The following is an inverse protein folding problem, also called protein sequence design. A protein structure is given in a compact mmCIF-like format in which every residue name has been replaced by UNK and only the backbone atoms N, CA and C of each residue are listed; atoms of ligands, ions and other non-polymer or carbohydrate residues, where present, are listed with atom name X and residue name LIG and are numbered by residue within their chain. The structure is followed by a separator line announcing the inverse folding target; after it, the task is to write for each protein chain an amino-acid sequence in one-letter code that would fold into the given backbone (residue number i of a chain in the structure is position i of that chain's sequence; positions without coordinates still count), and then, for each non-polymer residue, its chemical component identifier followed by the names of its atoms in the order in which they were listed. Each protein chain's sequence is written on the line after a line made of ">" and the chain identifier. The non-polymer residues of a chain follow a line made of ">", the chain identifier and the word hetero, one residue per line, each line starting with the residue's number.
data_IF_290364349626
#
_entry.id   IF_290364349626
#
_cell.length_a   1.000
_cell.length_b   1.000
_cell.length_c   1.000
_cell.angle_alpha   90.00
_cell.angle_beta   90.00
_cell.angle_gamma   90.00
#
_symmetry.space_group_name_H-M   'P 1'
#
loop_
_entity.id
_entity.type
_entity.pdbx_description
1 polymer ?
#
# COMPACT_ATOMS: atom_id res chain seq x y z
N UNK A 1 -13.54 -11.50 20.02
CA UNK A 1 -12.90 -11.97 19.24
C UNK A 1 -12.78 -10.51 18.13
N UNK A 2 -11.46 -9.60 18.19
CA UNK A 2 -11.43 -8.71 17.43
C UNK A 2 -11.19 -9.32 15.83
N UNK A 3 -11.84 -8.56 14.84
CA UNK A 3 -12.00 -9.70 13.54
C UNK A 3 -10.61 -9.11 13.06
N UNK A 4 -9.82 -9.62 12.62
CA UNK A 4 -7.97 -9.26 11.70
C UNK A 4 -9.16 -8.54 10.40
N UNK A 5 -8.86 -7.71 10.44
CA UNK A 5 -8.34 -6.54 9.06
C UNK A 5 -7.30 -7.00 7.93
N UNK A 6 -7.68 -6.98 6.57
CA UNK A 6 -6.64 -7.32 5.52
C UNK A 6 -5.22 -5.89 5.90
N UNK A 7 -6.35 -5.02 6.27
CA UNK A 7 -5.38 -3.42 6.43
C UNK A 7 -4.34 -4.33 7.31
N UNK A 8 -4.76 -4.89 8.88
CA UNK A 8 -3.92 -4.92 10.00
C UNK A 8 -2.44 -6.23 9.40
N UNK A 9 -2.82 -6.88 8.69
CA UNK A 9 -1.77 -8.07 8.07
C UNK A 9 -1.26 -7.10 7.59
N UNK A 10 -1.55 -6.24 6.46
CA UNK A 10 -0.67 -5.35 5.57
C UNK A 10 0.08 -4.48 6.25
N UNK A 11 -0.38 -3.81 7.54
CA UNK A 11 0.82 -3.16 8.09
C UNK A 11 1.88 -4.20 8.92
N UNK A 12 1.70 -5.19 9.56
CA UNK A 12 2.43 -6.40 9.75
C UNK A 12 3.50 -6.64 9.03
N UNK A 13 3.00 -6.84 7.71
CA UNK A 13 3.98 -7.12 6.43
C UNK A 13 4.78 -5.68 6.11
N UNK A 14 4.15 -5.12 5.94
CA UNK A 14 5.17 -3.94 5.42
C UNK A 14 6.65 -3.41 7.28
N UNK A 15 5.35 -3.49 8.26
CA UNK A 15 6.82 -3.30 9.29
C UNK A 15 8.07 -4.34 9.23
N UNK A 16 7.57 -6.11 8.81
CA UNK A 16 8.54 -6.55 8.89
C UNK A 16 9.24 -6.95 7.55
N UNK A 17 9.10 -5.63 6.37
CA UNK A 17 9.92 -5.49 5.27
C UNK A 17 9.07 -6.50 4.33
N UNK A 18 8.22 -7.76 4.63
CA UNK A 18 7.67 -8.72 4.07
C UNK A 18 7.36 -8.24 2.88
N UNK A 19 7.24 -7.29 1.71
CA UNK A 19 6.83 -6.53 0.90
C UNK A 19 5.88 -7.09 -0.54
N UNK A 20 6.35 -8.70 -0.73
CA UNK A 20 5.69 -9.22 -1.55
C UNK A 20 4.94 -9.87 -1.42
N UNK A 21 4.76 -10.47 0.27
CA UNK A 21 3.18 -10.81 0.93
C UNK A 21 2.30 -9.42 0.75
N UNK A 22 3.12 -8.55 1.24
CA UNK A 22 1.95 -7.30 1.23
C UNK A 22 1.34 -7.08 0.53
N UNK A 23 1.69 -6.49 -0.70
CA UNK A 23 1.27 -6.10 -1.98
C UNK A 23 -0.32 -7.06 -2.35
N UNK A 24 -0.15 -8.15 -1.97
CA UNK A 24 -1.35 -9.38 -2.04
C UNK A 24 -2.79 -9.06 -1.20
N UNK A 25 -2.12 -8.64 0.59
CA UNK A 25 -3.24 -8.55 1.38
C UNK A 25 -4.18 -7.85 1.25
N UNK A 26 -3.99 -7.01 0.22
CA UNK A 26 -4.94 -5.58 -0.20
C UNK A 26 -5.77 -6.22 -1.58
N UNK A 27 -5.76 -6.94 -2.57
CA UNK A 27 -6.04 -7.23 -3.51
C UNK A 27 -7.74 -7.55 -3.44
N UNK A 28 -8.05 -8.55 -2.83
CA UNK A 28 -9.46 -8.22 -2.75
C UNK A 28 -10.25 -7.39 -2.53
N UNK A 29 -9.72 -6.55 -1.60
CA UNK A 29 -10.54 -5.50 -1.11
C UNK A 29 -10.32 -4.30 -2.33
N UNK A 30 -9.13 -4.21 -2.90
CA UNK A 30 -9.21 -3.03 -4.12
C UNK A 30 -9.87 -3.83 -5.45
N UNK A 31 -10.37 -5.36 -5.41
CA UNK A 31 -11.20 -5.89 -6.56
C UNK A 31 -12.41 -5.81 -6.06
N UNK A 32 -12.86 -5.53 -5.07
CA UNK A 32 -14.10 -5.08 -4.54
C UNK A 32 -14.50 -3.69 -4.63
N UNK A 33 -13.71 -2.98 -4.57
CA UNK A 33 -13.83 -1.16 -4.89
C UNK A 33 -14.30 -1.03 -6.39
N UNK A 34 -13.47 -1.72 -7.05
CA UNK A 34 -13.66 -1.40 -8.53
C UNK A 34 -14.40 -2.37 -9.29
N UNK A 35 -15.15 -3.48 -8.05
CA UNK A 35 -16.57 -3.99 -8.75
C UNK A 35 -17.44 -3.19 -8.24
N UNK A 36 -17.22 -2.43 -6.92
CA UNK A 36 -18.80 -1.02 -6.74
C UNK A 36 -18.33 0.38 -7.48
N UNK A 37 -17.58 -0.07 -8.49
CA UNK A 37 -17.26 1.42 -9.55
C UNK A 37 -16.42 2.59 -7.98
N UNK A 38 -16.44 2.27 -7.37
CA UNK A 38 -15.90 2.82 -6.48
C UNK A 38 -14.41 3.30 -6.63
N UNK A 39 -14.01 4.25 -7.75
CA UNK A 39 -12.97 4.63 -8.48
C UNK A 39 -11.61 4.99 -7.58
N UNK A 40 -12.03 6.03 -6.77
CA UNK A 40 -11.17 6.73 -5.58
C UNK A 40 -10.95 5.79 -4.62
N UNK A 41 -11.83 5.15 -3.72
CA UNK A 41 -11.00 3.90 -3.18
C UNK A 41 -10.24 2.75 -3.51
N UNK A 42 -10.47 2.58 -4.66
CA UNK A 42 -9.74 1.92 -5.29
C UNK A 42 -8.47 2.15 -5.92
N UNK A 43 -8.37 3.20 -6.31
CA UNK A 43 -6.94 3.89 -6.29
C UNK A 43 -6.13 3.99 -4.85
N UNK A 44 -7.02 4.76 -3.95
CA UNK A 44 -5.96 4.78 -2.50
C UNK A 44 -5.18 3.52 -2.19
N UNK A 45 -6.36 2.33 -2.51
CA UNK A 45 -6.03 0.56 -2.30
C UNK A 45 -4.58 0.92 -3.25
N UNK A 46 -4.82 0.50 -4.37
CA UNK A 46 -3.99 0.82 -5.81
C UNK A 46 -2.71 1.74 -5.36
N UNK A 47 -2.64 2.58 -4.35
CA UNK A 47 -1.60 3.25 -4.31
C UNK A 47 -0.31 2.49 -3.14
N UNK A 48 -1.49 1.85 -1.75
CA UNK A 48 -0.76 0.99 -0.85
C UNK A 48 -0.14 0.23 -1.60
N UNK A 49 -0.77 -0.41 -2.29
CA UNK A 49 -0.18 -1.82 -2.66
C UNK A 49 0.96 -1.42 -3.53
N UNK A 50 0.73 -0.46 -4.36
CA UNK A 50 2.34 -0.17 -5.35
C UNK A 50 2.95 0.28 -4.47
N UNK A 51 3.19 1.03 -2.94
CA UNK A 51 4.08 1.45 -2.35
C UNK A 51 4.75 0.22 -1.63
N UNK A 52 4.22 -0.81 -1.05
CA UNK A 52 4.49 -2.36 -1.25
C UNK A 52 5.62 -2.89 -1.98
N UNK A 53 4.66 -2.76 -3.72
CA UNK A 53 5.33 -3.49 -4.60
C UNK A 53 6.73 -2.62 -4.98
N UNK A 54 6.90 -1.50 -4.85
CA UNK A 54 7.80 -0.81 -5.24
C UNK A 54 8.83 -1.10 -3.76
N UNK A 55 8.77 -1.38 -3.14
CA UNK A 55 9.70 -1.51 -2.04
C UNK A 55 10.35 -3.29 -2.24
N UNK A 56 9.73 -3.90 -2.69
CA UNK A 56 9.79 -5.63 -2.68
C UNK A 56 10.67 -5.11 -4.37
N UNK A 57 10.71 -4.28 -5.23
CA UNK A 57 11.35 -4.13 -6.48
C UNK A 57 12.54 -3.35 -6.04
N UNK A 58 12.45 -2.86 -5.33
CA UNK A 58 14.42 -1.82 -4.95
C UNK A 58 14.57 -2.95 -4.06
N UNK A 59 14.22 -3.63 -3.14
CA UNK A 59 14.96 -4.26 -1.91
C UNK A 59 15.38 -5.81 -2.22
N UNK A 60 14.25 -6.31 -3.08
CA UNK A 60 14.23 -7.93 -2.84
C UNK A 60 14.69 -8.35 -4.26
N UNK A 61 13.83 -7.47 -5.30
CA UNK A 61 14.20 -7.76 -6.63
C UNK A 61 15.15 -7.22 -7.42
N UNK A 62 15.93 -5.62 -6.60
CA UNK A 62 17.20 -5.26 -7.15
C UNK A 62 16.68 -4.56 -8.73
N UNK A 63 15.58 -3.90 -8.57
CA UNK A 63 15.04 -3.39 -9.76
C UNK A 63 14.75 -1.83 -9.88
N UNK A 64 16.25 -0.94 -9.62
CA UNK A 64 15.70 -0.01 -9.34
C UNK A 64 15.19 0.93 -10.33
N UNK A 65 15.04 0.67 -11.90
CA UNK A 65 14.06 1.49 -12.74
C UNK A 65 12.72 1.50 -12.38
N UNK A 66 12.51 -0.19 -11.92
CA UNK A 66 11.25 -0.54 -11.86
C UNK A 66 10.34 0.44 -10.32
N UNK A 67 11.33 0.29 -9.54
CA UNK A 67 11.36 0.60 -8.52
C UNK A 67 10.60 2.39 -8.81
N UNK A 68 11.44 2.97 -9.67
CA UNK A 68 11.08 4.57 -9.77
C UNK A 68 9.42 4.54 -10.59
N UNK A 69 9.62 4.20 -11.10
CA UNK A 69 8.22 3.82 -11.81
C UNK A 69 6.60 3.60 -11.10
N UNK A 70 6.80 2.34 -10.18
CA UNK A 70 6.41 2.19 -9.32
C UNK A 70 5.41 3.08 -8.12
N UNK A 71 7.10 3.34 -7.24
CA UNK A 71 6.69 4.39 -6.27
C UNK A 71 5.84 5.83 -6.82
N UNK A 72 6.01 6.13 -8.19
CA UNK A 72 5.42 7.50 -8.40
C UNK A 72 3.69 6.85 -8.47
N UNK A 73 3.15 5.88 -8.83
CA UNK A 73 1.97 5.47 -8.75
C UNK A 73 1.75 5.27 -7.47
N UNK A 74 2.51 4.74 -6.04
CA UNK A 74 2.03 5.24 -5.20
C UNK A 74 1.80 6.57 -4.52
N UNK A 75 2.75 7.36 -4.74
CA UNK A 75 3.01 8.70 -4.50
C UNK A 75 1.69 9.16 -5.67
N UNK A 76 1.09 9.33 -6.44
CA UNK A 76 -0.13 10.03 -6.92
C UNK A 76 -1.30 9.22 -6.60
N UNK A 77 -1.36 8.21 -5.96
CA UNK A 77 -2.61 7.66 -5.65
C UNK A 77 -3.11 8.31 -3.86
N UNK A 78 -1.65 7.49 -3.36
CA UNK A 78 -2.16 7.92 -1.64
C UNK A 78 -2.30 9.03 -0.97
N UNK A 79 -2.45 10.40 -1.69
CA UNK A 79 -2.77 11.75 -1.71
C UNK A 79 -4.90 11.02 -1.34
N UNK A 80 -5.20 10.47 -2.15
CA UNK A 80 -6.50 9.91 -2.11
C UNK A 80 -6.95 9.15 -1.38
N UNK A 81 -6.05 9.54 -0.33
CA UNK A 81 -6.74 8.62 1.11
C UNK A 81 -7.02 9.90 2.07
N UNK A 82 -6.88 10.75 1.86
CA UNK A 82 -6.80 12.39 2.13
C UNK A 82 -8.15 12.69 1.89
N UNK A 83 -9.13 12.29 0.86
CA UNK A 83 -10.30 12.49 -0.09
C UNK A 83 -11.51 11.57 -0.18
N UNK A 84 -10.47 10.08 0.81
CA UNK A 84 -12.01 9.33 1.01
C UNK A 84 -12.53 8.73 2.31
N UNK A 85 -13.75 8.38 2.82
CA UNK A 85 -13.93 7.38 3.96
C UNK A 85 -14.28 6.14 3.25
N UNK A 86 -13.30 5.46 4.57
CA UNK A 86 -13.36 3.93 5.08
C UNK A 86 -13.25 3.63 6.48
N UNK A 87 -13.93 2.81 6.39
CA UNK A 87 -13.88 1.85 7.63
C UNK A 87 -12.34 1.65 8.51
N UNK A 88 -12.32 2.18 9.36
CA UNK A 88 -10.73 2.32 9.97
C UNK A 88 -9.34 2.88 9.09
N UNK A 89 -10.47 4.24 9.22
CA UNK A 89 -9.59 5.22 8.19
C UNK A 89 -7.81 5.31 8.91
N UNK A 90 -7.66 5.43 9.91
CA UNK A 90 -6.51 5.26 10.76
C UNK A 90 -5.30 4.42 10.53
N UNK A 91 -6.04 3.13 10.25
CA UNK A 91 -5.29 2.19 9.50
C UNK A 91 -4.68 2.44 8.46
N UNK A 92 -5.76 2.97 7.78
CA UNK A 92 -4.60 3.10 5.82
C UNK A 92 -4.20 4.59 5.99
N UNK A 93 -4.08 5.39 6.99
CA UNK A 93 -3.10 6.47 6.72
C UNK A 93 -1.52 6.18 7.99
N UNK A 94 -2.20 5.04 8.62
CA UNK A 94 -0.73 4.20 9.58
C UNK A 94 -0.01 3.30 8.07
N UNK A 95 -0.08 3.13 7.37
CA UNK A 95 0.15 1.54 6.12
C UNK A 95 0.54 3.34 5.72
N UNK A 96 0.25 4.24 5.26
CA UNK A 96 0.75 5.00 4.06
C UNK A 96 2.18 5.76 4.82
N UNK A 97 2.15 6.28 5.86
CA UNK A 97 3.20 6.80 6.76
C UNK A 97 4.68 5.74 6.80
N UNK A 98 4.23 4.66 7.25
CA UNK A 98 5.21 3.32 7.05
C UNK A 98 5.78 2.89 6.11
N UNK A 99 4.96 3.25 5.27
CA UNK A 99 5.34 2.87 3.33
C UNK A 99 6.52 4.15 3.08
N UNK A 100 5.86 5.05 3.88
CA UNK A 100 6.95 6.57 3.38
C UNK A 100 7.96 6.48 3.91
N UNK A 101 7.94 5.94 5.23
CA UNK A 101 9.46 5.96 6.08
C UNK A 101 10.42 4.62 5.82
N UNK A 102 9.67 3.90 5.25
CA UNK A 102 10.56 2.96 4.89
C UNK A 102 11.44 2.90 3.59
N UNK A 103 10.65 3.76 3.29
CA UNK A 103 11.50 4.26 1.13
C UNK A 103 12.73 5.35 1.46
N UNK A 104 11.92 6.08 2.53
CA UNK A 104 13.51 6.96 3.60
C UNK A 104 14.28 5.75 3.84
N UNK A 105 14.25 5.37 4.79
CA UNK A 105 15.12 4.45 5.27
C UNK A 105 16.52 3.31 4.45
N UNK A 106 15.26 2.84 3.71
CA UNK A 106 15.60 2.47 2.11
C UNK A 106 16.62 2.73 1.30
N UNK A 107 16.35 3.73 0.73
CA UNK A 107 17.22 4.37 -0.22
C UNK A 107 18.26 5.00 0.37
N UNK A 108 18.87 5.20 1.84
CA UNK A 108 20.34 5.29 1.81
C UNK A 108 20.50 4.84 2.29
#
# INVERSE_FOLDING_TARGET
>A
MTKILAIDLFIQAIQKNEFVQAHELLEDDWKLYKKKEMKKHAKALQGLINGATALALLHIKKRPHAYVKVWKVFEKYKVLLDEIELENMDRFILAKQILEQKNKILNY
#
